data_IF_361215140273
#
_entry.id   IF_361215140273
#
_cell.length_a   1.000
_cell.length_b   1.000
_cell.length_c   1.000
_cell.angle_alpha   90.00
_cell.angle_beta   90.00
_cell.angle_gamma   90.00
#
_symmetry.space_group_name_H-M   'P 1'
#
loop_
_entity.id
_entity.type
_entity.pdbx_description
1 polymer ?
#
# COMPACT_ATOMS: atom_id res chain seq x y z
N UNK A 1 -16.15 -59.46 17.06
CA UNK A 1 -17.49 -59.66 16.98
C UNK A 1 -18.26 -58.63 16.08
N UNK A 2 -18.35 -58.51 15.10
CA UNK A 2 -19.89 -58.64 14.09
C UNK A 2 -19.97 -56.92 13.63
N UNK A 3 -20.40 -56.47 12.97
CA UNK A 3 -20.63 -57.07 11.72
C UNK A 3 -21.51 -55.45 10.76
N UNK A 4 -20.16 -55.96 9.63
CA UNK A 4 -20.70 -55.45 8.40
C UNK A 4 -21.88 -55.33 8.21
N UNK A 5 -22.46 -54.18 7.34
CA UNK A 5 -23.39 -54.35 6.40
C UNK A 5 -23.98 -53.09 5.39
N UNK A 6 -23.26 -53.15 3.94
CA UNK A 6 -22.90 -52.42 2.78
C UNK A 6 -24.80 -51.97 2.60
N UNK A 7 -25.28 -51.68 1.73
CA UNK A 7 -25.75 -52.05 -0.04
C UNK A 7 -26.13 -50.70 0.06
N UNK A 8 -25.64 -50.62 -1.39
CA UNK A 8 -25.68 -50.60 -2.59
C UNK A 8 -27.33 -50.56 -2.89
N UNK A 9 -27.19 -50.11 -3.89
CA UNK A 9 -28.56 -49.34 -5.26
C UNK A 9 -28.76 -48.21 -6.04
N UNK A 10 -28.15 -47.97 -6.70
CA UNK A 10 -28.36 -48.06 -8.37
C UNK A 10 -29.99 -47.53 -8.56
N UNK A 11 -29.80 -46.72 -9.67
CA UNK A 11 -30.91 -46.11 -10.73
C UNK A 11 -31.73 -45.44 -10.59
N UNK A 12 -31.93 -44.26 -11.23
CA UNK A 12 -32.36 -44.18 -13.03
C UNK A 12 -32.27 -42.73 -13.08
N UNK A 13 -31.54 -43.08 -14.51
CA UNK A 13 -31.85 -42.12 -15.90
C UNK A 13 -33.61 -41.73 -16.05
N UNK A 14 -33.89 -40.60 -16.28
CA UNK A 14 -34.73 -40.33 -16.82
C UNK A 14 -34.67 -39.14 -17.75
N UNK A 15 -33.63 -38.44 -19.07
CA UNK A 15 -34.18 -38.55 -20.21
C UNK A 15 -35.67 -37.21 -20.57
N UNK A 16 -35.31 -35.78 -21.06
CA UNK A 16 -35.69 -34.96 -22.20
C UNK A 16 -37.12 -34.79 -22.18
N UNK A 17 -37.25 -33.49 -21.95
CA UNK A 17 -38.57 -32.94 -22.88
C UNK A 17 -38.14 -31.31 -23.05
N UNK A 18 -38.06 -31.08 -24.20
CA UNK A 18 -37.57 -29.57 -24.60
C UNK A 18 -39.05 -29.26 -24.35
N UNK A 19 -38.91 -27.69 -24.07
CA UNK A 19 -39.96 -26.58 -24.88
C UNK A 19 -39.09 -25.26 -24.41
N UNK A 20 -39.51 -24.55 -25.94
CA UNK A 20 -39.13 -23.80 -26.14
C UNK A 20 -39.66 -22.25 -25.11
N UNK A 21 -38.80 -21.12 -24.90
CA UNK A 21 -38.55 -19.79 -25.67
C UNK A 21 -39.20 -19.36 -23.95
N UNK A 22 -38.46 -18.59 -23.36
CA UNK A 22 -38.98 -16.86 -22.95
C UNK A 22 -37.02 -16.19 -23.30
N UNK A 23 -37.41 -15.28 -23.78
CA UNK A 23 -36.36 -14.31 -24.07
C UNK A 23 -36.72 -13.47 -22.74
N UNK A 24 -35.77 -13.38 -21.65
CA UNK A 24 -35.69 -12.33 -20.52
C UNK A 24 -34.77 -11.73 -20.77
N UNK A 25 -34.78 -10.18 -20.98
CA UNK A 25 -34.05 -9.14 -21.47
C UNK A 25 -33.23 -9.24 -20.22
N UNK A 26 -32.26 -9.96 -19.53
CA UNK A 26 -31.71 -9.11 -18.03
C UNK A 26 -30.96 -8.01 -18.44
N UNK A 27 -31.27 -7.00 -17.75
CA UNK A 27 -30.32 -6.03 -18.14
C UNK A 27 -28.99 -6.12 -17.48
N UNK A 28 -28.49 -5.64 -19.38
CA UNK A 28 -26.57 -5.33 -18.98
C UNK A 28 -26.51 -4.23 -18.42
N UNK A 29 -26.69 -3.82 -16.94
CA UNK A 29 -25.77 -3.12 -16.24
C UNK A 29 -25.81 -2.94 -14.87
N UNK A 30 -24.66 -4.19 -14.71
CA UNK A 30 -23.97 -4.85 -13.64
C UNK A 30 -22.51 -4.80 -14.60
N UNK A 31 -22.36 -3.59 -14.84
CA UNK A 31 -20.20 -3.49 -14.52
C UNK A 31 -19.56 -4.35 -13.78
N UNK A 32 -19.47 -5.72 -14.28
CA UNK A 32 -18.44 -6.42 -13.60
C UNK A 32 -16.75 -5.56 -13.83
N UNK A 33 -16.57 -5.61 -12.32
CA UNK A 33 -16.01 -4.41 -11.60
C UNK A 33 -14.79 -5.43 -11.83
N UNK A 34 -14.01 -5.61 -12.97
CA UNK A 34 -12.89 -6.70 -13.14
C UNK A 34 -12.05 -5.97 -12.41
N UNK A 35 -11.83 -7.12 -11.35
CA UNK A 35 -10.33 -6.60 -10.52
C UNK A 35 -9.11 -6.37 -11.24
N UNK A 36 -8.39 -5.69 -10.98
CA UNK A 36 -7.15 -4.87 -11.53
C UNK A 36 -6.15 -6.35 -11.44
N UNK A 37 -5.40 -6.11 -12.20
CA UNK A 37 -4.80 -7.49 -12.97
C UNK A 37 -3.26 -7.91 -11.69
N UNK A 38 -3.16 -6.80 -11.02
CA UNK A 38 -2.46 -6.73 -9.94
C UNK A 38 -2.65 -6.37 -8.54
N UNK A 39 -2.33 -6.81 -7.64
CA UNK A 39 -3.00 -6.04 -6.29
C UNK A 39 -2.48 -4.54 -6.12
N UNK A 40 -3.09 -4.07 -5.22
CA UNK A 40 -3.02 -2.45 -4.48
C UNK A 40 -1.60 -2.28 -4.25
N UNK A 41 -0.67 -2.83 -3.95
CA UNK A 41 0.47 -3.04 -3.15
C UNK A 41 1.74 -2.88 -4.60
N UNK A 42 1.71 -4.29 -5.09
CA UNK A 42 1.85 -3.91 -6.04
C UNK A 42 1.76 -2.90 -7.68
N UNK A 43 0.27 -2.34 -7.39
CA UNK A 43 0.28 -1.09 -8.22
C UNK A 43 1.09 -0.15 -7.75
N UNK A 44 1.23 0.32 -6.37
CA UNK A 44 1.84 1.25 -5.72
C UNK A 44 3.22 0.87 -6.05
N UNK A 45 4.53 0.16 -5.42
CA UNK A 45 5.18 -0.10 -6.03
C UNK A 45 6.17 -0.19 -7.37
N UNK A 46 4.94 -0.81 -8.77
CA UNK A 46 5.14 -0.06 -10.09
C UNK A 46 4.89 1.37 -10.10
N UNK A 47 4.34 1.76 -9.52
CA UNK A 47 3.80 3.12 -9.68
C UNK A 47 2.56 3.62 -10.93
N UNK A 48 2.12 2.16 -11.04
CA UNK A 48 0.78 2.00 -11.50
C UNK A 48 -0.15 3.08 -11.04
N UNK A 49 -0.83 4.11 -11.48
CA UNK A 49 -1.65 5.32 -11.25
C UNK A 49 -2.89 4.71 -11.27
N UNK A 50 -2.81 3.96 -12.44
CA UNK A 50 -4.51 3.54 -13.51
C UNK A 50 -5.01 2.82 -12.63
N UNK A 51 -4.20 1.67 -12.07
CA UNK A 51 -4.12 0.62 -11.15
C UNK A 51 -4.89 0.98 -10.01
N UNK A 52 -3.99 1.53 -9.31
CA UNK A 52 -4.44 2.26 -7.70
C UNK A 52 -6.15 2.86 -7.92
N UNK A 53 -6.08 3.70 -9.12
CA UNK A 53 -7.39 4.60 -9.12
C UNK A 53 -9.09 3.34 -9.27
N UNK A 54 -8.29 2.54 -10.26
CA UNK A 54 -9.12 0.88 -9.89
C UNK A 54 -9.17 0.23 -8.83
N UNK A 55 -8.63 0.40 -8.26
CA UNK A 55 -8.32 -0.35 -6.63
C UNK A 55 -9.55 0.44 -5.84
N UNK A 56 -8.92 1.67 -5.82
CA UNK A 56 -9.35 2.95 -5.24
C UNK A 56 -11.49 2.90 -5.47
N UNK A 57 -11.72 3.11 -7.02
CA UNK A 57 -13.07 2.79 -7.34
C UNK A 57 -13.75 1.33 -7.17
N UNK A 58 -13.05 0.22 -7.29
CA UNK A 58 -13.46 -0.75 -6.32
C UNK A 58 -13.78 -1.34 -4.75
N UNK A 59 -13.26 -0.03 -4.53
CA UNK A 59 -13.99 0.04 -2.63
C UNK A 59 -12.58 -0.86 -1.93
N UNK A 60 -11.22 -0.57 -2.57
CA UNK A 60 -10.58 -1.50 -2.01
C UNK A 60 -9.78 -1.53 -0.40
N UNK A 61 -9.85 -2.47 0.38
CA UNK A 61 -9.14 -1.51 1.60
C UNK A 61 -7.87 -0.60 1.55
N UNK A 62 -7.80 0.87 1.71
CA UNK A 62 -6.50 1.49 1.08
C UNK A 62 -5.79 1.68 2.48
N UNK A 63 -5.85 0.59 3.70
CA UNK A 63 -4.97 0.55 4.77
C UNK A 63 -4.93 -0.92 5.77
N UNK A 64 -5.28 -1.88 4.16
CA UNK A 64 -4.39 -3.14 4.20
C UNK A 64 -3.00 -2.96 4.43
N UNK A 65 -2.80 -3.98 5.38
CA UNK A 65 -1.25 -3.55 5.47
C UNK A 65 0.04 -5.14 4.72
N UNK A 66 0.21 -5.06 4.00
CA UNK A 66 1.61 -6.23 3.47
C UNK A 66 2.20 -7.10 4.65
N UNK A 67 2.10 -8.40 3.79
CA UNK A 67 2.50 -9.21 5.36
C UNK A 67 4.37 -9.10 5.52
N UNK A 68 4.80 -8.38 5.34
CA UNK A 68 6.45 -8.52 5.19
C UNK A 68 6.75 -7.09 6.15
N UNK A 69 6.22 -6.53 5.44
CA UNK A 69 6.91 -4.80 6.44
C UNK A 69 5.53 -4.33 6.79
N UNK A 70 4.46 -4.87 7.57
CA UNK A 70 3.38 -4.07 7.53
C UNK A 70 2.45 -2.67 7.14
N UNK A 71 3.33 -2.45 5.71
CA UNK A 71 2.97 -1.14 5.28
C UNK A 71 1.82 -1.08 4.94
N UNK A 72 1.61 -0.26 4.76
CA UNK A 72 -0.08 0.20 4.02
C UNK A 72 0.33 1.00 2.52
N UNK A 73 -0.74 0.71 1.54
CA UNK A 73 0.02 1.66 0.58
C UNK A 73 0.39 2.96 0.72
N UNK A 74 -0.12 3.59 1.51
CA UNK A 74 0.52 5.34 1.72
C UNK A 74 1.45 4.89 1.85
N UNK A 75 2.43 4.12 3.30
CA UNK A 75 3.45 4.08 3.66
C UNK A 75 4.21 3.40 2.79
N UNK A 76 4.05 2.90 1.53
CA UNK A 76 4.95 2.23 0.56
C UNK A 76 5.06 3.22 -0.48
N UNK A 77 4.07 3.97 -1.10
CA UNK A 77 3.89 5.38 -1.56
C UNK A 77 5.25 6.03 -1.36
N UNK A 78 4.82 6.14 -0.23
CA UNK A 78 5.80 7.42 0.75
C UNK A 78 7.14 6.59 0.36
N UNK A 79 7.88 5.32 0.70
CA UNK A 79 9.04 4.69 0.86
C UNK A 79 9.38 4.62 -0.62
N UNK A 80 8.59 4.56 -1.78
CA UNK A 80 8.64 4.34 -3.02
C UNK A 80 8.91 5.51 -3.99
N UNK A 81 8.90 6.78 -3.22
CA UNK A 81 8.57 8.04 -4.19
C UNK A 81 7.67 7.67 -5.21
N UNK A 82 6.56 7.85 -4.65
CA UNK A 82 5.22 7.63 -5.69
C UNK A 82 4.08 9.13 -5.46
N UNK A 83 4.86 10.04 -5.59
CA UNK A 83 3.95 11.42 -5.30
C UNK A 83 2.05 11.61 -6.17
N UNK A 84 2.00 11.04 -7.43
CA UNK A 84 0.67 11.17 -7.88
C UNK A 84 0.22 10.09 -6.65
N UNK A 85 -0.01 9.10 -6.38
CA UNK A 85 -0.80 7.60 -5.50
C UNK A 85 -0.15 8.07 -4.14
N UNK A 86 0.48 8.74 -3.90
CA UNK A 86 0.10 9.04 -2.55
C UNK A 86 -1.06 9.99 -2.41
N UNK A 87 -1.03 11.40 -3.04
CA UNK A 87 -1.95 12.15 -3.05
C UNK A 87 -3.39 11.53 -3.70
N UNK A 88 -3.45 10.04 -4.64
CA UNK A 88 -4.96 9.73 -5.08
C UNK A 88 -5.05 9.00 -3.75
N UNK A 89 -4.38 8.34 -3.01
CA UNK A 89 -4.69 7.84 -1.79
C UNK A 89 -5.31 8.50 -1.16
N UNK A 90 -4.80 9.17 -0.38
CA UNK A 90 -4.84 10.55 0.87
C UNK A 90 -6.37 11.41 0.38
N UNK A 91 -6.58 11.42 -0.69
CA UNK A 91 -8.05 12.14 -1.37
C UNK A 91 -9.08 10.74 -1.62
N UNK A 92 -8.39 9.67 -1.77
CA UNK A 92 -9.67 8.54 -1.55
C UNK A 92 -9.82 7.80 0.29
N UNK A 93 -9.23 8.78 1.42
CA UNK A 93 -9.77 8.81 2.20
C UNK A 93 -8.26 7.35 3.02
N UNK A 94 -7.44 6.99 2.75
CA UNK A 94 -6.29 6.62 3.45
C UNK A 94 -6.26 7.12 4.84
N UNK A 95 -5.86 6.27 5.99
CA UNK A 95 -6.14 7.23 6.98
C UNK A 95 -4.13 6.71 7.22
N UNK A 96 -4.08 8.55 7.88
CA UNK A 96 -2.54 8.66 7.67
C UNK A 96 -1.66 8.44 9.47
N UNK A 97 -2.50 7.59 10.17
CA UNK A 97 -2.21 7.30 11.35
C UNK A 97 -1.90 5.53 11.34
N UNK A 98 -1.68 4.54 10.23
CA UNK A 98 -1.39 3.37 10.07
C UNK A 98 -0.23 3.52 10.05
N UNK A 99 0.63 2.52 10.67
CA UNK A 99 2.13 2.14 11.49
C UNK A 99 2.30 0.79 10.81
N UNK A 100 3.41 0.78 10.32
CA UNK A 100 3.78 -0.68 9.71
C UNK A 100 4.78 -0.93 10.91
N UNK A 101 5.57 -2.18 10.50
CA UNK A 101 5.77 -3.03 11.51
C UNK A 101 7.01 -2.34 12.73
N UNK A 102 7.68 -1.27 12.14
CA UNK A 102 8.63 -0.26 13.04
C UNK A 102 7.80 0.98 13.75
N UNK A 103 6.33 0.63 13.69
CA UNK A 103 5.91 1.80 14.23
C UNK A 103 5.77 2.98 13.14
N UNK A 104 6.36 3.03 12.32
CA UNK A 104 6.27 4.23 11.14
C UNK A 104 5.04 4.36 10.52
N UNK A 105 4.68 5.66 10.49
CA UNK A 105 3.40 6.13 9.36
C UNK A 105 4.15 6.31 8.13
N UNK A 106 3.23 7.26 7.47
CA UNK A 106 3.79 7.50 5.58
C UNK A 106 4.45 8.61 6.24
N UNK A 107 4.38 9.49 7.38
CA UNK A 107 4.96 11.02 7.75
C UNK A 107 6.53 10.55 7.71
N UNK A 108 6.46 9.27 8.92
CA UNK A 108 8.04 9.03 9.16
C UNK A 108 8.85 8.47 8.11
N UNK A 109 7.80 7.51 6.61
CA UNK A 109 8.65 7.33 6.21
C UNK A 109 9.05 8.11 4.87
N UNK A 110 8.17 9.34 4.77
CA UNK A 110 8.29 10.33 3.65
C UNK A 110 9.78 11.10 4.16
N UNK A 111 9.85 11.37 5.64
CA UNK A 111 10.75 12.46 6.21
C UNK A 111 12.24 11.24 6.02
N UNK A 112 11.90 10.49 6.34
CA UNK A 112 13.14 9.23 6.41
C UNK A 112 14.09 9.26 5.36
N UNK A 113 12.90 9.10 4.01
CA UNK A 113 13.70 8.80 2.74
C UNK A 113 13.71 9.93 2.17
N UNK A 114 13.41 11.15 2.62
CA UNK A 114 13.78 12.81 2.45
C UNK A 114 12.45 12.98 1.08
N UNK A 115 11.26 12.39 1.17
CA UNK A 115 10.47 12.83 -0.10
C UNK A 115 9.41 14.01 0.30
N UNK A 116 10.39 15.41 -0.29
CA UNK A 116 9.84 16.43 0.26
C UNK A 116 7.96 16.96 -0.04
N UNK A 117 7.81 16.16 -1.10
CA UNK A 117 6.34 16.54 -1.83
C UNK A 117 5.86 15.58 -1.42
N UNK A 118 6.22 14.65 -1.13
CA UNK A 118 5.02 13.78 0.07
C UNK A 118 4.79 13.99 1.48
N UNK A 119 6.07 14.66 2.14
CA UNK A 119 5.95 15.10 3.39
C UNK A 119 4.76 16.43 3.23
N UNK A 120 4.82 17.19 2.23
CA UNK A 120 3.76 18.73 1.96
C UNK A 120 2.57 17.56 2.17
N UNK A 121 2.36 16.61 1.20
CA UNK A 121 0.99 16.26 1.01
C UNK A 121 0.45 15.75 2.19
N UNK A 122 1.09 15.06 2.78
CA UNK A 122 0.52 14.43 4.27
C UNK A 122 0.31 15.75 5.38
N UNK A 123 1.55 16.57 5.46
CA UNK A 123 1.25 17.80 5.94
C UNK A 123 -0.33 18.78 6.07
N UNK A 124 -0.68 18.79 4.91
CA UNK A 124 -1.73 19.43 4.15
C UNK A 124 -2.84 18.52 3.99
N UNK A 125 -2.54 17.44 4.35
CA UNK A 125 -4.11 16.30 4.93
C UNK A 125 -3.70 16.08 6.03
N UNK A 126 -2.94 17.46 6.98
CA UNK A 126 -3.18 17.04 8.44
C UNK A 126 -2.50 15.74 9.06
N UNK A 127 -1.51 15.25 8.69
CA UNK A 127 -1.09 13.86 9.11
C UNK A 127 -0.40 14.49 10.92
N UNK A 128 -0.88 13.88 11.96
CA UNK A 128 -0.19 14.08 13.14
C UNK A 128 1.25 13.72 13.12
N UNK A 129 2.00 14.51 13.31
CA UNK A 129 3.78 15.17 13.28
C UNK A 129 4.33 14.89 14.85
N UNK A 130 3.03 14.40 15.99
CA UNK A 130 3.72 13.67 17.44
C UNK A 130 3.40 12.47 17.32
N UNK A 131 2.89 10.98 16.50
CA UNK A 131 3.29 9.99 16.73
C UNK A 131 4.12 9.49 16.39
N UNK A 132 5.08 8.81 17.83
CA UNK A 132 6.36 8.25 17.77
C UNK A 132 6.06 6.81 16.88
N UNK A 133 7.47 6.71 16.53
CA UNK A 133 7.93 5.07 16.04
C UNK A 133 7.83 4.06 17.57
N UNK A 134 8.37 2.81 16.80
CA UNK A 134 8.67 2.00 17.40
C UNK A 134 10.41 2.45 18.17
N UNK A 135 10.80 3.05 17.96
CA UNK A 135 11.77 3.99 18.38
C UNK A 135 12.21 5.38 19.20
N UNK A 136 10.99 5.36 19.15
CA UNK A 136 10.50 6.66 20.13
C UNK A 136 10.43 8.29 19.36
N UNK A 137 10.80 7.73 18.30
CA UNK A 137 11.05 8.50 17.74
C UNK A 137 9.55 9.50 17.06
N UNK A 138 9.83 10.99 16.77
CA UNK A 138 8.63 11.36 15.79
C UNK A 138 9.27 11.58 14.51
N UNK A 139 8.50 11.83 13.46
CA UNK A 139 9.24 12.34 11.93
C UNK A 139 10.39 13.23 11.70
N UNK A 140 9.71 14.02 12.52
CA UNK A 140 10.66 15.19 12.66
C UNK A 140 11.98 14.81 12.87
N UNK A 141 12.41 13.64 14.22
CA UNK A 141 13.24 13.59 15.16
C UNK A 141 14.41 12.37 14.06
N UNK A 142 13.45 11.68 13.72
CA UNK A 142 14.16 10.81 12.16
C UNK A 142 15.19 11.50 11.41
N UNK A 143 15.11 12.79 10.90
CA UNK A 143 16.09 13.51 10.43
C UNK A 143 16.61 14.49 10.80
N UNK A 144 16.50 15.06 12.17
CA UNK A 144 16.84 15.99 13.07
C UNK A 144 18.77 15.59 13.15
N UNK A 145 18.58 14.93 13.30
CA UNK A 145 20.19 14.49 14.12
C UNK A 145 20.94 14.46 13.00
N UNK A 146 22.61 14.51 13.74
CA UNK A 146 23.48 15.30 12.79
C UNK A 146 23.70 13.79 11.79
N UNK A 147 24.34 14.11 10.24
CA UNK A 147 23.89 13.43 9.07
C UNK A 147 25.19 11.90 9.08
N UNK A 148 26.32 12.50 9.50
CA UNK A 148 27.55 11.83 9.42
C UNK A 148 26.64 10.31 10.88
N UNK A 149 25.93 10.74 11.30
CA UNK A 149 26.05 9.62 12.67
C UNK A 149 24.40 8.30 11.93
N UNK A 150 24.34 8.81 10.73
CA UNK A 150 23.17 8.58 10.13
C UNK A 150 23.35 7.86 8.74
N UNK A 151 24.66 8.27 8.16
CA UNK A 151 24.95 7.87 7.10
C UNK A 151 25.36 7.09 6.61
N UNK A 152 25.98 5.66 7.68
CA UNK A 152 25.99 4.33 7.45
C UNK A 152 24.84 3.66 6.72
N UNK A 153 23.91 3.93 7.55
CA UNK A 153 22.10 3.01 7.52
C UNK A 153 21.82 3.74 6.07
N UNK A 154 21.73 5.24 5.45
CA UNK A 154 21.57 5.40 3.94
C UNK A 154 22.74 4.57 2.80
N UNK A 155 23.78 4.48 3.59
CA UNK A 155 24.73 3.69 2.59
C UNK A 155 24.55 2.25 2.46
N UNK A 156 24.09 1.68 3.27
CA UNK A 156 23.42 0.07 3.31
C UNK A 156 22.39 0.06 2.44
N UNK A 157 21.45 1.42 2.95
CA UNK A 157 19.93 1.36 2.04
C UNK A 157 20.26 1.48 0.48
N UNK A 158 20.76 2.16 0.62
CA UNK A 158 21.63 2.19 -1.08
C UNK A 158 21.86 1.29 -1.92
N UNK A 159 22.61 0.65 -1.41
CA UNK A 159 23.48 -0.81 -1.42
C UNK A 159 22.24 -1.77 -1.80
N UNK A 160 21.05 -1.53 -0.39
CA UNK A 160 19.43 -2.54 -1.23
C UNK A 160 18.86 -2.01 -2.15
N UNK A 161 18.56 -1.32 -1.79
CA UNK A 161 17.38 -0.25 -2.73
C UNK A 161 17.94 -0.14 -4.28
N UNK A 162 19.09 0.07 -4.47
CA UNK A 162 19.54 0.40 -6.14
C UNK A 162 19.26 -1.01 -6.57
N UNK A 163 18.75 -2.04 -6.52
CA UNK A 163 18.61 -3.50 -7.66
C UNK A 163 16.76 -3.36 -7.87
N UNK A 164 16.54 -2.48 -7.00
CA UNK A 164 14.96 -2.70 -6.64
C UNK A 164 14.31 -1.65 -7.36
N UNK A 165 15.48 -0.79 -8.15
CA UNK A 165 14.72 0.38 -8.63
C UNK A 165 14.97 1.38 -7.94
N UNK A 166 15.11 1.60 -7.05
CA UNK A 166 15.30 2.60 -6.01
C UNK A 166 16.40 3.70 -5.48
N UNK A 167 16.32 4.25 -6.89
CA UNK A 167 18.45 5.18 -6.84
C UNK A 167 18.09 5.92 -5.51
N UNK A 168 18.56 6.13 -4.39
CA UNK A 168 19.06 6.93 -3.25
C UNK A 168 20.23 7.46 -3.49
N UNK A 169 20.23 8.75 -3.53
CA UNK A 169 21.09 10.12 -3.52
C UNK A 169 21.45 10.35 -2.38
N UNK A 170 22.39 9.58 -1.86
CA UNK A 170 22.96 9.94 0.07
C UNK A 170 23.30 11.77 0.07
N UNK A 171 24.37 12.39 -0.99
CA UNK A 171 24.05 13.58 -1.27
C UNK A 171 22.86 14.57 -1.46
N UNK A 172 22.25 14.11 -1.81
CA UNK A 172 20.45 15.25 -1.53
C UNK A 172 19.83 14.46 -0.26
N UNK A 173 19.75 13.12 0.02
CA UNK A 173 19.60 13.35 1.44
C UNK A 173 20.36 13.86 2.37
N UNK A 174 21.52 14.07 2.14
CA UNK A 174 22.24 15.01 3.70
C UNK A 174 21.90 16.33 3.32
N UNK A 175 21.46 17.17 1.99
CA UNK A 175 20.96 18.50 1.98
C UNK A 175 19.55 18.54 2.19
N UNK A 176 18.90 17.60 2.03
CA UNK A 176 16.91 17.42 2.05
C UNK A 176 16.64 17.53 3.74
N UNK A 177 17.44 16.87 4.77
CA UNK A 177 17.08 16.92 5.47
C UNK A 177 17.16 17.51 6.85
N UNK A 178 17.82 18.93 6.47
CA UNK A 178 17.32 19.68 7.22
C UNK A 178 15.75 20.44 7.03
N UNK A 179 15.74 20.66 5.94
CA UNK A 179 14.51 21.47 4.93
C UNK A 179 13.14 20.38 5.78
N UNK A 180 13.34 18.84 5.58
CA UNK A 180 12.05 18.52 6.29
C UNK A 180 12.15 18.29 7.52
N UNK A 181 13.12 18.56 8.40
CA UNK A 181 12.95 18.88 9.89
C UNK A 181 12.32 20.28 10.43
N UNK A 182 12.67 20.93 9.38
CA UNK A 182 11.86 22.31 9.40
C UNK A 182 10.49 22.83 9.09
N UNK A 183 10.65 21.89 7.95
CA UNK A 183 8.51 21.23 7.35
C UNK A 183 8.14 21.02 8.15
N UNK A 184 8.68 20.01 9.61
CA UNK A 184 7.64 19.31 10.54
C UNK A 184 8.07 19.72 12.03
N UNK A 185 8.31 21.07 11.63
CA UNK A 185 8.20 22.34 13.00
C UNK A 185 6.48 22.19 13.54
#
# INVERSE_FOLDING_TARGET
>A
MSTLKTISGIFLLAILTSACGQSNARSKDQAAVTQPEMDLQSAVISGNLEAVREHIKGGADLDEKDAFSGSSPLITAATFDKPKIARALIDAGADLSVKNNDGATALHAAAFFCRVEIVQLLIDAGADKSILNNFGATARETVSGPFKDVKPIYEMLQQQLQPMGMPLDITEVEKTRPVIAMMLQ
#
